data_IF_419604951242
#
_entry.id   IF_419604951242
#
_cell.length_a   1.000
_cell.length_b   1.000
_cell.length_c   1.000
_cell.angle_alpha   90.00
_cell.angle_beta   90.00
_cell.angle_gamma   90.00
#
_symmetry.space_group_name_H-M   'P 1'
#
loop_
_entity.id
_entity.type
_entity.pdbx_description
1 polymer ?
#
# COMPACT_ATOMS: atom_id res chain seq x y z
N UNK A 1 26.01 -49.07 24.04
CA UNK A 1 24.71 -48.62 23.75
C UNK A 1 24.72 -46.92 23.63
N UNK A 2 24.78 -46.38 22.44
CA UNK A 2 24.72 -44.63 22.67
C UNK A 2 23.53 -44.47 22.48
N UNK A 3 23.02 -43.66 23.24
CA UNK A 3 21.79 -42.63 23.07
C UNK A 3 22.13 -40.93 22.49
N UNK A 4 21.61 -41.18 20.75
CA UNK A 4 21.55 -39.56 20.37
C UNK A 4 20.42 -39.12 20.75
N UNK A 5 20.39 -38.06 20.91
CA UNK A 5 19.22 -36.93 21.77
C UNK A 5 19.47 -36.05 20.64
N UNK A 6 18.02 -36.21 19.74
CA UNK A 6 17.46 -35.80 18.24
C UNK A 6 17.33 -34.16 19.33
N UNK A 7 17.51 -32.74 19.29
CA UNK A 7 17.45 -31.67 19.50
C UNK A 7 16.62 -30.80 18.33
N UNK A 8 15.25 -31.15 18.22
CA UNK A 8 14.15 -30.73 17.74
C UNK A 8 14.19 -29.07 17.50
N UNK A 9 14.44 -28.41 16.69
CA UNK A 9 14.86 -26.63 17.10
C UNK A 9 13.53 -26.14 16.14
N UNK A 10 12.47 -26.27 17.27
CA UNK A 10 11.21 -25.85 16.63
C UNK A 10 11.38 -24.24 16.32
N UNK A 11 11.39 -23.94 14.94
CA UNK A 11 11.07 -22.67 14.40
C UNK A 11 9.46 -21.92 14.60
N UNK A 12 9.77 -21.25 15.61
CA UNK A 12 8.58 -19.97 15.83
C UNK A 12 8.60 -19.34 14.63
N UNK A 13 8.10 -19.63 13.59
CA UNK A 13 7.34 -18.59 12.43
C UNK A 13 6.52 -17.40 13.42
N UNK A 14 6.99 -16.50 13.92
CA UNK A 14 5.99 -15.36 14.56
C UNK A 14 5.10 -14.97 12.98
N UNK A 15 4.34 -15.01 12.82
CA UNK A 15 3.31 -14.53 11.67
C UNK A 15 3.37 -13.04 12.08
N UNK A 16 4.49 -12.15 11.93
CA UNK A 16 3.87 -10.17 12.09
C UNK A 16 2.97 -9.84 11.44
N UNK A 17 2.18 -9.64 12.65
CA UNK A 17 0.83 -9.04 12.15
C UNK A 17 1.08 -7.64 11.40
N UNK A 18 0.36 -7.19 10.24
CA UNK A 18 0.74 -6.09 9.47
C UNK A 18 -0.15 -5.42 10.53
N UNK A 19 1.29 -3.89 10.62
CA UNK A 19 0.89 -2.97 11.38
C UNK A 19 -0.19 -1.79 10.43
N UNK A 20 -0.89 -1.08 10.73
CA UNK A 20 -1.43 -0.22 9.99
C UNK A 20 -0.44 1.18 10.33
N UNK A 21 -0.74 1.70 9.09
CA UNK A 21 -0.10 3.07 9.32
C UNK A 21 1.61 3.00 8.48
N UNK A 22 2.10 1.81 8.74
CA UNK A 22 3.46 1.46 8.15
C UNK A 22 3.65 1.34 6.36
N UNK A 23 4.03 1.73 6.04
CA UNK A 23 5.18 1.98 4.39
C UNK A 23 5.74 0.71 4.67
N UNK A 24 5.74 -0.42 3.80
CA UNK A 24 6.63 -0.97 3.34
C UNK A 24 7.49 -0.71 1.74
N UNK A 25 8.68 -0.62 1.64
CA UNK A 25 8.55 -0.32 0.36
C UNK A 25 9.85 -1.29 -0.69
N UNK A 26 9.84 -1.64 -1.53
CA UNK A 26 11.07 -1.97 -2.49
C UNK A 26 11.71 -1.15 -3.48
N UNK A 27 13.10 -0.69 -3.88
CA UNK A 27 13.71 -0.68 -5.19
C UNK A 27 14.66 -0.66 -6.00
N UNK A 28 15.02 -0.53 -7.08
CA UNK A 28 15.74 -1.14 -7.88
C UNK A 28 17.24 -0.11 -7.57
N UNK A 29 18.20 -0.23 -6.59
CA UNK A 29 19.68 0.13 -6.43
C UNK A 29 20.16 0.45 -7.66
N UNK A 30 20.40 -0.03 -8.88
CA UNK A 30 21.09 0.03 -10.00
C UNK A 30 20.13 1.00 -10.80
N UNK A 31 18.75 1.34 -10.88
CA UNK A 31 17.57 2.02 -11.58
C UNK A 31 18.54 4.21 -10.96
N UNK A 32 18.36 4.43 -12.49
CA UNK A 32 18.72 5.94 -12.22
C UNK A 32 17.37 6.70 -12.05
N UNK A 33 16.86 7.16 -10.79
CA UNK A 33 15.75 7.38 -10.42
C UNK A 33 15.92 9.22 -10.87
N UNK A 34 16.91 9.79 -10.85
CA UNK A 34 17.41 11.14 -11.20
C UNK A 34 16.99 11.31 -12.90
N UNK A 35 17.22 10.46 -13.78
CA UNK A 35 17.03 10.25 -14.97
C UNK A 35 15.56 10.52 -15.34
N UNK A 36 14.68 9.79 -14.36
CA UNK A 36 13.06 9.43 -14.81
C UNK A 36 12.62 10.83 -14.35
N UNK A 37 11.84 11.33 -15.81
CA UNK A 37 11.40 12.49 -15.84
C UNK A 37 9.75 12.39 -16.13
N UNK A 38 9.11 11.66 -16.60
CA UNK A 38 7.80 11.39 -17.03
C UNK A 38 7.31 9.89 -16.59
N UNK A 39 5.55 9.64 -16.69
CA UNK A 39 5.10 8.78 -16.26
C UNK A 39 4.00 8.52 -17.17
N UNK A 40 3.31 7.31 -17.37
CA UNK A 40 2.07 7.15 -18.29
C UNK A 40 1.64 6.49 -16.89
N UNK A 41 0.33 6.37 -16.83
CA UNK A 41 -0.35 4.90 -16.50
C UNK A 41 -1.27 3.91 -17.02
N UNK A 42 -0.79 3.10 -16.50
CA UNK A 42 -1.04 1.30 -16.91
C UNK A 42 -2.00 0.54 -15.76
N UNK A 43 -2.41 -0.18 -16.04
CA UNK A 43 -3.90 -1.01 -15.80
C UNK A 43 -3.16 -1.67 -14.46
N UNK A 44 -4.01 -1.73 -13.14
CA UNK A 44 -3.84 -2.29 -12.24
C UNK A 44 -4.99 -2.97 -11.46
N UNK A 45 -5.12 -2.82 -9.95
CA UNK A 45 -6.56 -3.14 -10.03
C UNK A 45 -7.15 -1.86 -9.00
N UNK A 46 -8.25 -1.60 -9.38
CA UNK A 46 -9.28 -0.46 -9.44
C UNK A 46 -9.95 -0.29 -8.34
N UNK A 47 -10.02 1.00 -7.57
CA UNK A 47 -10.99 0.87 -6.53
C UNK A 47 -12.04 0.13 -6.88
N UNK A 48 -12.94 -0.80 -5.85
CA UNK A 48 -14.29 -0.69 -5.83
C UNK A 48 -15.05 -0.03 -5.93
N UNK A 49 -14.66 1.25 -5.41
CA UNK A 49 -15.43 2.54 -5.54
C UNK A 49 -15.43 3.55 -6.52
N UNK A 50 -15.99 3.56 -7.92
CA UNK A 50 -15.33 4.52 -8.47
C UNK A 50 -14.85 5.82 -7.67
N UNK A 51 -15.24 6.35 -7.08
CA UNK A 51 -15.26 7.73 -6.74
C UNK A 51 -13.66 7.49 -5.79
N UNK A 52 -13.37 6.57 -5.06
CA UNK A 52 -11.97 6.33 -4.87
C UNK A 52 -11.37 5.86 -5.65
N UNK A 53 -11.55 5.34 -6.88
CA UNK A 53 -10.33 4.99 -7.98
C UNK A 53 -9.84 6.68 -8.43
N UNK A 54 -10.95 7.67 -9.02
CA UNK A 54 -10.44 9.09 -9.22
C UNK A 54 -9.94 9.82 -7.77
N UNK A 55 -10.25 9.53 -6.68
CA UNK A 55 -9.67 10.26 -5.71
C UNK A 55 -7.74 10.05 -5.73
N UNK A 56 -7.37 8.47 -5.57
CA UNK A 56 -6.48 7.45 -5.89
C UNK A 56 -5.59 8.34 -6.91
N UNK A 57 -5.88 8.31 -8.11
CA UNK A 57 -5.43 8.69 -9.05
C UNK A 57 -4.68 10.34 -9.29
N UNK A 58 -5.91 11.26 -8.64
CA UNK A 58 -4.77 12.08 -8.29
C UNK A 58 -4.62 12.54 -7.04
N UNK A 59 -4.60 11.58 -5.84
CA UNK A 59 -3.22 11.81 -4.90
C UNK A 59 -2.16 11.52 -5.38
N UNK A 60 -2.13 10.30 -6.28
CA UNK A 60 -0.75 9.51 -6.19
C UNK A 60 -0.59 10.74 -7.86
N UNK A 61 -0.67 11.44 -8.86
CA UNK A 61 -0.38 12.15 -9.81
C UNK A 61 0.23 13.50 -9.19
N UNK A 62 -0.26 14.26 -7.72
CA UNK A 62 -0.15 15.17 -7.11
C UNK A 62 1.20 14.73 -6.39
N UNK A 63 1.62 13.16 -5.72
CA UNK A 63 3.12 13.37 -5.13
C UNK A 63 3.83 12.68 -5.97
N UNK A 64 3.66 12.28 -6.91
CA UNK A 64 4.42 11.88 -8.46
C UNK A 64 4.85 13.52 -8.49
N UNK A 65 3.80 14.29 -9.07
CA UNK A 65 4.69 15.79 -9.57
C UNK A 65 5.42 16.23 -8.53
N UNK A 66 5.10 15.85 -7.10
CA UNK A 66 6.06 16.59 -5.87
C UNK A 66 7.48 15.75 -6.20
N UNK A 67 7.82 14.65 -6.60
CA UNK A 67 8.96 14.01 -6.51
C UNK A 67 9.66 14.35 -7.99
N UNK A 68 9.21 15.51 -8.47
CA UNK A 68 9.43 15.67 -9.94
C UNK A 68 9.07 14.97 -11.41
N UNK A 69 8.00 14.08 -11.51
CA UNK A 69 7.40 13.53 -12.13
C UNK A 69 6.28 13.86 -13.56
N UNK A 70 6.12 14.03 -14.47
CA UNK A 70 5.24 14.82 -15.13
C UNK A 70 4.60 13.49 -15.98
N UNK A 71 3.41 13.76 -15.54
CA UNK A 71 2.52 12.69 -16.40
C UNK A 71 1.95 12.98 -17.96
N UNK A 72 2.12 12.13 -18.95
CA UNK A 72 1.69 11.96 -19.69
C UNK A 72 0.51 11.11 -20.07
N UNK A 73 0.26 11.02 -21.21
CA UNK A 73 -1.47 10.23 -21.51
C UNK A 73 -0.58 8.60 -22.09
N UNK A 74 0.23 8.76 -22.42
CA UNK A 74 0.93 7.50 -23.35
C UNK A 74 2.81 7.62 -23.28
N UNK A 75 3.40 6.54 -23.22
CA UNK A 75 4.63 6.57 -23.45
C UNK A 75 5.62 7.52 -22.76
N UNK A 76 5.18 7.46 -21.16
CA UNK A 76 6.04 8.14 -20.52
C UNK A 76 7.29 7.15 -19.85
N UNK A 77 8.58 7.59 -19.65
CA UNK A 77 9.67 7.06 -19.25
C UNK A 77 9.88 5.76 -18.44
N UNK A 78 8.55 5.59 -17.93
CA UNK A 78 7.80 4.80 -16.58
C UNK A 78 6.48 4.35 -16.62
N UNK A 79 6.05 3.76 -16.13
CA UNK A 79 4.59 3.42 -15.95
C UNK A 79 4.30 3.09 -14.69
N UNK A 80 3.57 4.02 -14.15
CA UNK A 80 2.71 3.55 -12.70
C UNK A 80 1.18 2.67 -12.56
N UNK A 81 1.19 2.27 -11.75
CA UNK A 81 -0.03 1.06 -11.81
C UNK A 81 -0.28 1.32 -9.94
N UNK A 82 -1.68 1.35 -9.28
CA UNK A 82 -1.98 1.20 -8.47
C UNK A 82 -2.37 -0.09 -8.28
N UNK A 83 -2.73 -0.98 -6.75
CA UNK A 83 -3.94 -2.09 -6.61
C UNK A 83 -4.02 -1.91 -5.10
N UNK A 84 -5.64 -2.23 -5.52
CA UNK A 84 -6.51 -1.74 -3.75
C UNK A 84 -6.83 -3.13 -3.80
N UNK A 85 -7.05 -3.13 -1.98
CA UNK A 85 -7.35 -4.38 -1.56
C UNK A 85 -7.97 -4.48 -0.03
N UNK A 86 -9.52 -4.70 0.44
CA UNK A 86 -9.96 -4.40 1.38
C UNK A 86 -10.60 -5.98 2.04
N UNK A 87 -9.85 -6.05 3.29
CA UNK A 87 -10.39 -6.89 4.32
C UNK A 87 -10.80 -6.89 5.64
N UNK A 88 -12.29 -7.12 5.52
CA UNK A 88 -12.58 -7.36 6.39
C UNK A 88 -12.37 -8.11 7.85
N UNK A 89 -11.69 -7.33 9.13
CA UNK A 89 -11.51 -8.34 10.08
C UNK A 89 -12.57 -8.30 11.41
N UNK A 90 -12.90 -8.94 12.20
CA UNK A 90 -13.36 -9.07 13.10
C UNK A 90 -12.83 -8.26 14.26
N UNK A 91 -13.69 -7.11 15.00
CA UNK A 91 -13.26 -6.34 15.81
C UNK A 91 -13.00 -6.76 17.27
N UNK A 92 -12.22 -7.71 17.65
CA UNK A 92 -12.08 -8.21 19.02
C UNK A 92 -12.62 -6.80 20.26
N UNK A 93 -12.19 -6.09 19.99
CA UNK A 93 -12.21 -5.11 20.97
C UNK A 93 -13.38 -4.53 21.03
N UNK A 94 -14.42 -4.52 19.84
CA UNK A 94 -15.67 -4.10 19.88
C UNK A 94 -16.97 -5.31 20.51
N UNK A 95 -16.37 -6.83 19.95
CA UNK A 95 -16.92 -7.60 20.00
C UNK A 95 -16.69 -8.54 21.81
N UNK A 96 -15.86 -7.79 22.53
CA UNK A 96 -15.76 -7.85 24.16
C UNK A 96 -16.44 -7.31 24.81
N UNK A 97 -17.26 -5.86 24.27
CA UNK A 97 -18.48 -4.63 24.62
C UNK A 97 -19.69 -4.84 23.66
N UNK A 98 -19.95 -6.37 22.96
CA UNK A 98 -21.09 -6.29 22.21
C UNK A 98 -22.24 -6.95 23.64
N UNK A 99 -23.96 -6.34 23.69
CA UNK A 99 -24.23 -7.04 24.08
C UNK A 99 -24.98 -8.46 23.32
N UNK A 100 -24.68 -9.58 24.22
CA UNK A 100 -25.02 -10.87 23.76
C UNK A 100 -26.43 -11.40 22.50
N UNK A 101 -27.31 -10.13 22.43
CA UNK A 101 -28.32 -10.35 21.18
C UNK A 101 -27.84 -9.59 20.58
N UNK A 102 -27.15 -9.01 19.76
CA UNK A 102 -26.39 -8.67 18.63
C UNK A 102 -25.81 -9.92 18.02
N UNK A 103 -26.69 -10.20 16.90
CA UNK A 103 -26.26 -11.10 15.73
C UNK A 103 -25.36 -11.16 15.17
N UNK A 104 -24.74 -10.11 14.45
CA UNK A 104 -23.23 -9.61 14.04
C UNK A 104 -22.40 -9.66 14.47
N UNK A 105 -21.38 -10.04 14.17
CA UNK A 105 -20.01 -9.83 15.16
C UNK A 105 -19.31 -8.32 14.53
N UNK A 106 -19.16 -6.92 15.31
CA UNK A 106 -18.58 -5.71 15.03
C UNK A 106 -16.88 -6.44 13.58
N UNK A 107 -17.00 -5.64 12.71
CA UNK A 107 -16.17 -5.95 11.69
C UNK A 107 -15.25 -4.27 10.92
N UNK A 108 -14.10 -4.30 11.02
CA UNK A 108 -13.21 -3.84 10.94
C UNK A 108 -12.67 -3.65 9.69
N UNK A 109 -12.46 -2.88 8.45
CA UNK A 109 -11.71 -2.70 7.36
C UNK A 109 -10.40 -2.24 7.63
N UNK A 110 -10.07 -3.22 6.84
CA UNK A 110 -8.15 -2.83 6.54
C UNK A 110 -7.91 -2.60 4.94
N UNK A 111 -7.90 -1.14 4.55
CA UNK A 111 -7.59 -1.21 3.26
C UNK A 111 -6.30 -1.20 3.13
N UNK A 112 -5.25 -1.63 1.89
CA UNK A 112 -4.27 -1.89 1.70
C UNK A 112 -4.34 -1.44 -0.36
N UNK A 113 -3.77 -0.22 -0.08
CA UNK A 113 -2.92 0.66 -1.12
C UNK A 113 -1.26 0.13 -1.55
N UNK A 114 -1.29 -0.14 -2.44
CA UNK A 114 0.04 -0.21 -3.15
C UNK A 114 0.10 0.43 -4.74
N UNK A 115 1.69 0.98 -4.31
CA UNK A 115 1.61 1.82 -5.40
C UNK A 115 2.88 1.49 -6.53
N UNK A 116 3.35 1.30 -7.87
CA UNK A 116 4.07 0.25 -8.39
C UNK A 116 5.09 1.19 -9.43
N UNK A 117 6.08 1.09 -9.49
CA UNK A 117 6.11 1.96 -10.83
C UNK A 117 7.15 0.61 -11.87
N UNK A 118 7.29 0.43 -12.79
CA UNK A 118 7.93 -0.02 -14.34
C UNK A 118 8.54 0.74 -15.36
N UNK A 119 9.42 0.31 -15.51
CA UNK A 119 10.32 0.71 -16.74
C UNK A 119 9.51 -0.34 -17.99
N UNK A 120 9.92 0.75 -18.89
CA UNK A 120 9.66 0.24 -20.61
C UNK A 120 9.75 -1.46 -20.80
N UNK A 121 10.68 -2.30 -19.87
CA UNK A 121 10.73 -3.23 -19.73
C UNK A 121 9.89 -4.54 -19.05
N UNK A 122 8.94 -3.62 -18.61
CA UNK A 122 8.17 -4.12 -17.25
C UNK A 122 8.60 -4.57 -16.01
N UNK A 123 9.71 -4.34 -15.84
CA UNK A 123 11.08 -4.18 -14.91
C UNK A 123 10.12 -3.06 -13.33
N UNK A 124 9.78 -3.91 -12.33
CA UNK A 124 10.01 -3.08 -11.39
C UNK A 124 10.94 -1.87 -10.69
N UNK A 125 10.73 -0.67 -11.01
CA UNK A 125 12.08 0.06 -10.47
C UNK A 125 11.81 0.34 -8.72
N UNK A 126 10.08 0.66 -8.47
CA UNK A 126 9.73 0.84 -7.54
C UNK A 126 8.32 0.60 -6.97
N UNK A 127 8.35 0.21 -5.41
CA UNK A 127 7.03 -0.26 -5.19
C UNK A 127 6.96 -0.02 -3.74
N UNK A 128 5.75 0.88 -2.97
CA UNK A 128 5.34 0.86 -2.02
C UNK A 128 4.03 0.71 -1.66
N UNK A 129 3.71 -0.24 -0.09
CA UNK A 129 2.57 -0.75 0.21
C UNK A 129 2.47 -0.20 1.41
N UNK A 130 1.12 0.51 1.74
CA UNK A 130 0.16 1.15 2.98
C UNK A 130 -0.27 0.32 3.62
N UNK A 131 -1.01 0.06 4.60
CA UNK A 131 -1.93 -0.87 5.41
C UNK A 131 -2.90 0.23 5.74
N UNK A 132 -4.14 0.70 6.08
CA UNK A 132 -5.06 1.77 7.08
C UNK A 132 -6.35 0.81 7.57
N UNK A 133 -6.74 1.12 8.68
CA UNK A 133 -8.00 1.26 8.45
C UNK A 133 -8.92 2.27 8.13
N UNK A 134 -9.79 1.59 7.92
CA UNK A 134 -10.74 2.46 6.71
C UNK A 134 -11.80 2.73 8.13
N UNK A 135 -11.95 4.07 8.09
CA UNK A 135 -12.82 4.69 9.12
C UNK A 135 -14.36 4.43 8.32
N UNK A 136 -15.76 3.99 8.94
CA UNK A 136 -16.59 3.73 8.46
C UNK A 136 -17.51 5.33 8.07
N UNK A 137 -17.08 6.56 8.30
CA UNK A 137 -17.15 7.39 7.49
C UNK A 137 -16.48 7.79 6.69
N UNK A 138 -17.26 7.93 5.38
CA UNK A 138 -16.79 8.02 3.87
C UNK A 138 -16.47 9.46 4.08
N UNK A 139 -16.58 10.38 4.38
CA UNK A 139 -16.41 11.82 4.25
C UNK A 139 -15.00 11.73 4.62
N UNK A 140 -14.02 11.23 5.13
CA UNK A 140 -12.59 10.85 5.75
C UNK A 140 -12.32 10.28 4.69
N UNK A 141 -12.64 9.57 3.98
CA UNK A 141 -12.13 8.92 2.55
C UNK A 141 -11.26 9.59 2.02
N UNK A 142 -11.19 10.81 1.77
CA UNK A 142 -10.26 12.02 0.82
C UNK A 142 -9.05 12.15 1.23
N UNK A 143 -9.17 12.34 2.92
CA UNK A 143 -7.77 12.68 3.49
C UNK A 143 -7.01 11.61 4.15
N UNK A 144 -8.20 10.69 4.15
CA UNK A 144 -6.93 8.88 4.29
C UNK A 144 -6.23 8.82 2.98
N UNK A 145 -7.04 8.72 1.90
CA UNK A 145 -6.03 8.57 0.65
C UNK A 145 -4.93 9.84 0.45
N UNK A 146 -5.09 11.03 0.39
CA UNK A 146 -4.18 11.86 0.23
C UNK A 146 -2.55 11.71 1.53
N UNK A 147 -3.16 11.31 2.58
CA UNK A 147 -2.20 10.89 3.72
C UNK A 147 -1.68 9.62 3.33
N UNK A 148 -2.45 8.69 2.90
CA UNK A 148 -1.37 7.20 2.69
C UNK A 148 -0.72 7.54 1.50
N UNK A 149 -1.16 7.62 0.20
CA UNK A 149 -0.59 8.62 -0.87
C UNK A 149 0.74 9.18 -0.68
N UNK A 150 0.85 10.37 0.87
CA UNK A 150 1.85 10.89 0.83
C UNK A 150 3.04 10.37 1.39
N UNK A 151 2.71 9.49 2.25
CA UNK A 151 3.34 8.27 3.39
C UNK A 151 4.26 7.35 2.10
N UNK A 152 3.16 6.82 1.39
CA UNK A 152 4.10 5.68 -0.09
C UNK A 152 5.32 6.52 -0.64
N UNK A 153 4.98 8.10 -1.01
CA UNK A 153 5.92 8.51 -1.88
C UNK A 153 6.75 9.28 -1.35
N UNK A 154 6.56 9.62 0.30
CA UNK A 154 7.94 9.56 1.50
C UNK A 154 9.30 8.77 0.75
N UNK A 155 8.95 7.29 0.86
CA UNK A 155 9.82 6.33 0.41
C UNK A 155 10.47 6.20 -1.00
N UNK A 156 9.97 7.41 -1.87
CA UNK A 156 10.23 7.22 -3.37
C UNK A 156 11.99 7.61 -3.29
N UNK A 157 12.87 6.81 -4.20
CA UNK A 157 14.27 7.35 -3.86
C UNK A 157 14.82 8.71 -3.88
N UNK A 158 14.63 9.79 -4.97
CA UNK A 158 14.58 11.17 -5.04
C UNK A 158 13.74 11.98 -3.97
N UNK A 159 12.92 11.76 -3.25
CA UNK A 159 12.45 12.68 -2.88
C UNK A 159 13.80 12.77 -1.26
N UNK A 160 13.62 14.11 -0.97
CA UNK A 160 14.65 14.71 0.12
C UNK A 160 13.72 14.48 1.48
N UNK A 161 14.12 13.50 2.41
CA UNK A 161 13.81 13.18 3.83
C UNK A 161 12.96 14.94 4.25
N UNK A 162 11.63 15.00 4.70
CA UNK A 162 10.90 15.78 5.53
C UNK A 162 11.58 16.34 6.76
#
# INVERSE_FOLDING_TARGET
MKSVAMLLLGFLFTAQQPVPGKVDSTFDKQANFAAIKTYSWTTGTDAFVPEAHTMIIAAIDKEAAGVGLKRLATGGDVTIAYYTMTVSNVDLKALDKMDKKTMAAPTKDLGKLVVVMRDAAHQQLWSAMSREYLDPDRAKLPATIQTVTERLFTTYPTRAPK
#
